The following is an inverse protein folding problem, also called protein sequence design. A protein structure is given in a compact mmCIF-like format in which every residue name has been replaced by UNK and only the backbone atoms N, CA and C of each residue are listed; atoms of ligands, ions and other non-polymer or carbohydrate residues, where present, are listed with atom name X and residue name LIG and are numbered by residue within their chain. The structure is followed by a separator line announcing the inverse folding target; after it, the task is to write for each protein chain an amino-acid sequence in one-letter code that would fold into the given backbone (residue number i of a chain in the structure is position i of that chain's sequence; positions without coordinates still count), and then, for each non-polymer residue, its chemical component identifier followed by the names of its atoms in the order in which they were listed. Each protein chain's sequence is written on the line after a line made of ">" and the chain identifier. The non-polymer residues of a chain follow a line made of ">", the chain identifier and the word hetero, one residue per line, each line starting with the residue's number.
data_IF_281532621277
#
_entry.id   IF_281532621277
#
_cell.length_a   1.000
_cell.length_b   1.000
_cell.length_c   1.000
_cell.angle_alpha   90.00
_cell.angle_beta   90.00
_cell.angle_gamma   90.00
#
_symmetry.space_group_name_H-M   'P 1'
#
loop_
_entity.id
_entity.type
_entity.pdbx_description
1 polymer ?
#
# COMPACT_ATOMS: atom_id res chain seq x y z
N UNK A 1 23.09 -6.61 1.65
CA UNK A 1 22.35 -7.14 0.22
C UNK A 1 20.94 -6.44 0.81
N UNK A 2 20.72 -5.79 1.76
CA UNK A 2 19.36 -4.85 1.87
C UNK A 2 19.06 -3.96 0.53
N UNK A 3 19.98 -3.95 -0.56
CA UNK A 3 19.25 -2.49 -1.39
C UNK A 3 18.04 -3.30 -2.24
N UNK A 4 18.36 -4.44 -2.64
CA UNK A 4 17.25 -4.76 -4.11
C UNK A 4 16.20 -4.40 -3.83
N UNK A 5 15.31 -4.74 -2.97
CA UNK A 5 14.19 -4.79 -2.77
C UNK A 5 13.41 -3.50 -2.94
N UNK A 6 13.90 -2.56 -2.41
CA UNK A 6 13.85 -0.84 -2.08
C UNK A 6 14.20 -0.28 -3.55
N UNK A 7 15.40 -0.89 -4.20
CA UNK A 7 15.78 0.03 -5.64
C UNK A 7 14.44 -0.24 -6.30
N UNK A 8 13.82 -1.57 -6.48
CA UNK A 8 13.10 -2.26 -7.20
C UNK A 8 11.85 -1.52 -6.77
N UNK A 9 11.27 -1.22 -5.92
CA UNK A 9 9.90 -0.25 -5.56
C UNK A 9 10.10 1.11 -6.01
N UNK A 10 11.40 1.78 -5.88
CA UNK A 10 11.89 2.93 -6.33
C UNK A 10 11.72 3.20 -7.55
N UNK A 11 12.25 1.96 -8.40
CA UNK A 11 12.14 2.42 -10.29
C UNK A 11 10.84 1.81 -10.67
N UNK A 12 10.04 1.55 -10.34
CA UNK A 12 8.82 1.45 -10.43
C UNK A 12 7.92 2.32 -10.43
N UNK A 13 8.15 3.17 -9.25
CA UNK A 13 7.26 4.35 -8.72
C UNK A 13 7.96 5.15 -9.72
N UNK A 14 8.97 5.39 -9.76
CA UNK A 14 9.66 6.12 -10.97
C UNK A 14 9.23 6.22 -12.43
N UNK A 15 8.75 5.31 -13.04
CA UNK A 15 8.36 4.60 -14.27
C UNK A 15 6.88 5.25 -14.35
N UNK A 16 5.97 5.06 -13.22
CA UNK A 16 4.71 5.26 -13.38
C UNK A 16 4.15 6.43 -12.97
N UNK A 17 3.13 6.98 -13.33
CA UNK A 17 2.50 8.45 -13.39
C UNK A 17 1.25 8.27 -12.03
N UNK A 18 0.84 6.87 -11.92
CA UNK A 18 0.07 6.89 -10.95
C UNK A 18 0.63 5.66 -9.77
N UNK A 19 0.20 5.87 -8.22
CA UNK A 19 0.69 4.83 -7.56
C UNK A 19 -0.39 4.36 -7.11
N UNK A 20 -1.07 3.44 -6.63
CA UNK A 20 -1.90 2.54 -6.04
C UNK A 20 -1.26 1.85 -4.89
N UNK A 21 -1.16 1.74 -3.58
CA UNK A 21 -0.36 2.23 -2.20
C UNK A 21 -1.39 0.57 -1.58
N UNK A 22 -1.29 -0.63 -1.40
CA UNK A 22 -2.40 -1.20 -0.43
C UNK A 22 -1.45 -1.72 0.78
N UNK A 23 -1.82 -1.30 2.05
CA UNK A 23 -1.48 -1.64 3.49
C UNK A 23 -1.78 -2.52 4.25
N UNK A 24 -0.95 -3.62 4.56
CA UNK A 24 -1.78 -4.78 5.45
C UNK A 24 -1.06 -4.80 7.01
N UNK A 25 -1.19 -6.10 7.04
CA UNK A 25 -1.17 -6.84 8.43
C UNK A 25 0.52 -6.43 9.30
N UNK A 26 1.55 -6.44 8.26
CA UNK A 26 2.95 -6.19 8.84
C UNK A 26 3.03 -4.88 9.51
N UNK A 27 2.35 -3.84 9.29
CA UNK A 27 2.58 -2.33 9.60
C UNK A 27 1.56 -2.38 10.63
N UNK A 28 0.57 -3.51 11.20
CA UNK A 28 -0.36 -3.64 12.43
C UNK A 28 0.61 -2.77 14.04
N UNK A 29 -0.24 -1.74 14.46
CA UNK A 29 -0.17 -1.70 15.61
C UNK A 29 0.41 -2.72 16.86
N UNK A 30 1.18 -2.48 17.57
CA UNK A 30 1.63 -3.19 18.80
C UNK A 30 1.11 -2.80 19.96
N UNK A 31 0.99 -3.64 20.77
CA UNK A 31 0.25 -3.68 22.16
C UNK A 31 1.13 -3.29 23.85
N UNK A 32 0.42 -2.15 24.47
CA UNK A 32 1.35 -2.33 25.53
C UNK A 32 2.48 -1.57 25.92
N UNK A 33 3.30 -1.70 26.41
CA UNK A 33 4.66 -0.78 26.17
C UNK A 33 5.88 -0.87 25.47
N UNK A 34 6.25 -2.57 25.18
CA UNK A 34 6.78 -2.62 23.77
C UNK A 34 6.03 -2.66 22.58
N UNK A 35 4.88 -1.82 22.35
CA UNK A 35 4.03 -1.66 21.20
C UNK A 35 4.22 0.06 20.54
N UNK A 36 4.81 0.71 21.78
CA UNK A 36 5.51 1.91 21.55
C UNK A 36 6.50 2.19 20.48
N UNK A 37 7.58 1.75 20.73
CA UNK A 37 9.03 1.54 19.23
C UNK A 37 8.11 0.93 18.25
N UNK A 38 7.53 -0.11 18.39
CA UNK A 38 6.89 -0.73 17.00
C UNK A 38 5.85 0.22 16.28
N UNK A 39 5.09 1.24 17.14
CA UNK A 39 4.55 2.14 16.46
C UNK A 39 5.41 3.48 15.76
N UNK A 40 6.28 4.04 16.63
CA UNK A 40 7.15 4.81 16.37
C UNK A 40 7.82 4.29 14.70
N UNK A 41 8.04 3.01 14.66
CA UNK A 41 8.48 2.40 13.84
C UNK A 41 7.67 2.62 12.12
N UNK A 42 6.86 2.36 12.84
CA UNK A 42 5.32 2.19 11.80
C UNK A 42 5.15 3.71 11.13
N UNK A 43 5.30 4.75 11.85
CA UNK A 43 4.82 5.99 11.55
C UNK A 43 6.45 6.22 10.53
N UNK A 44 7.45 6.17 11.12
CA UNK A 44 8.43 6.26 10.40
C UNK A 44 8.91 5.50 9.08
N UNK A 45 8.00 4.54 9.04
CA UNK A 45 7.70 4.03 7.77
C UNK A 45 6.95 4.45 6.50
N UNK A 46 5.53 4.94 6.86
CA UNK A 46 4.66 5.66 6.65
C UNK A 46 5.52 6.70 6.37
N UNK A 47 5.74 7.99 6.82
CA UNK A 47 6.88 9.06 6.20
C UNK A 47 7.40 8.80 5.34
N UNK A 48 8.59 7.59 5.32
CA UNK A 48 9.24 7.08 4.13
C UNK A 48 9.04 6.98 2.54
N UNK A 49 7.86 6.54 2.55
CA UNK A 49 6.55 5.51 2.06
C UNK A 49 6.25 7.35 1.32
N UNK A 50 5.50 8.60 2.50
CA UNK A 50 5.58 9.64 1.41
C UNK A 50 6.35 10.55 1.05
N UNK A 51 8.00 10.25 1.34
CA UNK A 51 8.77 10.56 0.95
C UNK A 51 8.96 10.48 -0.31
N UNK A 52 8.81 9.13 -0.68
CA UNK A 52 9.12 8.05 -1.96
C UNK A 52 7.81 8.71 -3.01
N UNK A 53 6.49 8.72 -2.54
CA UNK A 53 5.74 9.27 -3.35
C UNK A 53 5.64 10.87 -3.66
N UNK A 54 6.25 11.47 -3.12
CA UNK A 54 6.87 12.79 -3.47
C UNK A 54 6.72 13.44 -5.06
N UNK A 55 6.31 14.50 -5.48
CA UNK A 55 5.49 14.17 -6.83
C UNK A 55 4.78 13.25 -7.80
N UNK A 56 4.38 12.40 -6.86
CA UNK A 56 3.25 11.40 -7.64
C UNK A 56 2.13 11.40 -7.28
N UNK A 57 1.09 11.31 -8.55
CA UNK A 57 -0.15 10.97 -7.92
C UNK A 57 -0.60 9.61 -7.55
N UNK A 58 -0.97 9.92 -6.18
CA UNK A 58 -0.93 8.20 -5.69
C UNK A 58 -2.59 8.10 -4.77
N UNK A 59 -2.86 7.07 -4.30
CA UNK A 59 -4.00 6.37 -3.12
C UNK A 59 -3.71 5.63 -2.61
N UNK A 60 -3.67 5.83 -1.48
CA UNK A 60 -3.15 4.32 -0.15
C UNK A 60 -5.03 3.82 0.54
N UNK A 61 -4.97 2.87 0.38
CA UNK A 61 -6.15 1.52 0.94
C UNK A 61 -4.70 1.02 2.07
N UNK A 62 -5.61 0.60 3.37
CA UNK A 62 -4.90 0.17 4.49
C UNK A 62 -5.96 -0.72 5.11
N UNK A 63 -5.58 -1.73 5.17
CA UNK A 63 -7.07 -2.73 6.03
C UNK A 63 -6.51 -2.67 7.75
N UNK A 64 -5.53 -2.06 8.14
CA UNK A 64 -5.59 -1.39 9.69
C UNK A 64 -5.87 -0.68 10.23
N UNK A 65 -6.80 -1.20 11.56
CA UNK A 65 -8.27 -0.60 12.11
C UNK A 65 -7.24 0.85 12.91
N UNK A 66 -5.60 0.53 13.18
CA UNK A 66 -5.86 1.39 14.05
C UNK A 66 -5.09 3.01 13.98
N UNK A 67 -5.53 3.35 13.00
CA UNK A 67 -5.44 4.62 12.25
C UNK A 67 -4.06 5.50 12.36
N UNK A 68 -2.93 4.52 12.50
CA UNK A 68 -1.65 5.00 12.84
C UNK A 68 -1.20 5.62 11.59
N UNK A 69 -2.00 5.55 10.26
CA UNK A 69 -1.17 6.08 9.28
C UNK A 69 -1.62 7.70 8.78
N UNK A 70 -2.35 7.80 9.71
CA UNK A 70 -3.10 9.23 9.65
C UNK A 70 -2.28 10.12 10.74
N UNK A 71 -0.95 9.80 11.33
CA UNK A 71 0.17 10.33 12.05
C UNK A 71 1.53 10.78 10.98
N UNK A 72 0.82 9.96 10.03
CA UNK A 72 2.31 10.03 8.38
C UNK A 72 2.11 11.82 8.54
N UNK A 73 2.93 11.86 7.20
CA UNK A 73 3.06 13.02 6.31
C UNK A 73 1.87 12.62 4.96
N UNK A 74 1.54 11.50 4.89
CA UNK A 74 0.40 11.23 3.64
C UNK A 74 -0.42 12.72 4.44
N UNK A 75 -1.15 12.59 3.08
CA UNK A 75 -2.30 13.76 2.90
C UNK A 75 -3.58 12.73 3.28
N UNK A 76 -4.38 13.43 4.37
CA UNK A 76 -5.30 12.11 4.70
C UNK A 76 -6.63 12.24 3.41
N UNK A 77 -6.49 13.07 2.60
CA UNK A 77 -7.51 12.72 1.10
C UNK A 77 -7.24 11.41 0.38
N UNK A 78 -5.96 11.85 0.60
CA UNK A 78 -5.70 10.25 -0.71
C UNK A 78 -5.30 9.05 0.26
N UNK A 79 -5.92 8.68 1.45
CA UNK A 79 -5.80 7.99 2.40
C UNK A 79 -7.61 7.17 2.53
N UNK A 80 -7.85 5.87 2.25
CA UNK A 80 -9.32 5.33 2.25
C UNK A 80 -8.45 4.43 3.47
N UNK A 81 -9.45 4.32 5.27
CA UNK A 81 -9.60 2.95 6.07
C UNK A 81 -11.03 2.66 5.80
N UNK A 82 -11.30 1.10 5.02
CA UNK A 82 -12.27 1.17 5.17
C UNK A 82 -12.92 0.19 6.27
N UNK A 83 -11.83 -0.40 7.37
CA UNK A 83 -12.26 -0.77 8.58
C UNK A 83 -11.51 -0.26 9.85
N UNK A 84 -11.38 1.34 9.50
CA UNK A 84 -10.97 2.54 10.79
C UNK A 84 -12.01 3.59 11.46
N UNK A 85 -11.57 4.26 11.68
CA UNK A 85 -12.71 4.82 12.91
C UNK A 85 -13.48 5.70 11.42
N UNK A 86 -15.07 4.81 12.12
CA UNK A 86 -16.61 5.84 10.99
C UNK A 86 -16.84 6.90 11.66
N UNK A 87 -15.98 7.61 12.67
CA UNK A 87 -16.68 8.73 13.16
C UNK A 87 -15.38 9.88 12.61
N UNK A 88 -14.42 9.61 12.19
CA UNK A 88 -13.72 10.74 11.30
C UNK A 88 -14.00 11.43 10.46
N UNK A 89 -13.58 12.35 10.55
CA UNK A 89 -13.84 13.21 9.28
C UNK A 89 -13.62 12.84 8.19
N UNK A 90 -14.55 12.66 6.74
CA UNK A 90 -14.41 12.22 5.44
C UNK A 90 -14.38 10.52 5.53
N UNK A 91 -14.90 10.02 7.01
CA UNK A 91 -14.93 8.30 6.77
C UNK A 91 -15.78 8.01 5.86
N UNK A 92 -15.91 6.56 6.22
CA UNK A 92 -16.80 5.69 5.11
C UNK A 92 -17.09 5.66 3.87
N UNK A 93 -18.06 6.35 3.35
CA UNK A 93 -18.56 6.15 2.09
C UNK A 93 -17.91 7.08 1.39
N UNK A 94 -17.84 8.53 1.44
CA UNK A 94 -16.74 9.23 0.31
C UNK A 94 -15.71 9.31 0.07
N UNK A 95 -14.80 8.79 1.24
CA UNK A 95 -13.56 8.36 0.96
C UNK A 95 -13.19 7.25 0.04
N UNK A 96 -13.89 6.02 0.43
CA UNK A 96 -14.49 4.87 -0.64
C UNK A 96 -14.94 5.05 -2.25
N UNK A 97 -15.88 6.37 -2.11
CA UNK A 97 -16.19 6.50 -3.45
C UNK A 97 -14.78 7.10 -4.38
N UNK A 98 -14.05 8.33 -3.47
CA UNK A 98 -12.86 9.06 -3.67
C UNK A 98 -11.78 7.39 -4.23
N UNK A 99 -11.72 7.01 -3.84
CA UNK A 99 -11.19 5.59 -3.83
C UNK A 99 -11.41 5.11 -5.20
N UNK A 100 -12.59 5.07 -5.68
CA UNK A 100 -13.02 4.39 -6.52
C UNK A 100 -12.61 5.26 -8.14
N UNK A 101 -13.13 6.54 -7.53
CA UNK A 101 -13.11 7.53 -8.86
C UNK A 101 -11.46 7.82 -9.29
N UNK A 102 -11.09 7.35 -8.19
CA UNK A 102 -9.11 7.40 -8.73
C UNK A 102 -8.68 6.73 -9.43
N UNK A 103 -9.16 5.27 -8.77
CA UNK A 103 -8.85 4.35 -9.24
C UNK A 103 -9.41 4.03 -10.50
N UNK A 104 -10.83 4.25 -11.11
CA UNK A 104 -11.60 4.25 -12.25
C UNK A 104 -9.84 5.29 -12.79
N UNK A 105 -9.88 6.08 -12.65
CA UNK A 105 -8.93 7.57 -13.39
C UNK A 105 -7.79 6.75 -14.36
N UNK A 106 -7.61 5.80 -13.42
CA UNK A 106 -5.95 5.29 -13.97
C UNK A 106 -5.80 4.04 -14.81
N UNK A 107 -7.27 4.20 -15.08
CA UNK A 107 -7.58 2.69 -16.29
C UNK A 107 -6.73 3.55 -17.55
N UNK A 108 -5.69 2.64 -18.88
CA UNK A 108 -5.35 3.30 -19.36
C UNK A 108 -3.83 3.63 -19.28
N UNK A 109 -3.15 4.04 -18.02
CA UNK A 109 -1.91 4.72 -17.32
C UNK A 109 -0.96 3.87 -16.76
N UNK A 110 0.06 3.81 -16.79
CA UNK A 110 1.29 3.43 -16.19
C UNK A 110 0.90 3.34 -14.73
N UNK A 111 0.57 2.30 -14.39
CA UNK A 111 0.04 2.39 -12.78
C UNK A 111 1.22 1.58 -11.89
N UNK A 112 1.87 2.31 -10.84
CA UNK A 112 2.34 1.25 -9.97
C UNK A 112 1.43 0.69 -9.16
N UNK A 113 0.83 -1.14 -8.81
CA UNK A 113 0.56 -1.37 -7.60
C UNK A 113 1.42 -1.73 -6.74
N UNK A 114 1.65 -0.93 -5.37
CA UNK A 114 2.59 -1.45 -4.65
C UNK A 114 1.77 -1.85 -3.42
N UNK A 115 1.73 -3.62 -2.97
CA UNK A 115 1.25 -4.09 -1.85
C UNK A 115 2.55 -4.11 -1.00
N UNK A 116 2.08 -3.66 0.26
CA UNK A 116 3.03 -3.86 1.38
C UNK A 116 2.06 -4.48 2.76
N UNK A 117 2.68 -5.56 2.66
CA UNK A 117 3.07 -6.45 4.37
C UNK A 117 1.14 -6.85 4.13
N UNK A 118 0.46 -6.82 3.20
CA UNK A 118 -0.72 -6.96 3.17
C UNK A 118 -1.08 -8.95 3.07
N UNK A 119 -1.77 -9.20 4.13
CA UNK A 119 -1.97 -11.03 4.40
C UNK A 119 -3.25 -11.39 3.75
N UNK A 120 -3.89 -12.22 4.65
CA UNK A 120 -5.08 -13.20 4.18
C UNK A 120 -6.13 -12.71 5.24
N UNK A 121 -6.03 -12.10 6.14
CA UNK A 121 -6.75 -11.82 7.09
C UNK A 121 -8.39 -11.25 6.56
N UNK A 122 -7.98 -10.31 5.25
CA UNK A 122 -8.70 -9.70 4.51
C UNK A 122 -8.72 -9.83 3.36
N UNK A 123 -8.05 -10.36 2.72
CA UNK A 123 -8.31 -10.48 1.27
C UNK A 123 -9.03 -9.89 0.01
N UNK A 124 -9.87 -9.51 0.63
CA UNK A 124 -10.93 -9.04 -0.48
C UNK A 124 -10.64 -7.37 0.03
N UNK A 125 -10.33 -6.89 0.42
CA UNK A 125 -9.78 -5.10 0.55
C UNK A 125 -8.79 -4.68 -0.20
N UNK A 126 -7.66 -5.69 -0.50
CA UNK A 126 -6.39 -5.04 -1.05
C UNK A 126 -6.47 -6.41 -1.90
N UNK A 127 -5.81 -7.39 -1.20
CA UNK A 127 -5.21 -8.71 -2.18
C UNK A 127 -5.88 -8.64 -3.50
N UNK A 128 -6.89 -9.34 -3.06
CA UNK A 128 -8.00 -9.73 -4.79
C UNK A 128 -8.06 -8.50 -5.45
N UNK A 129 -8.35 -7.59 -4.80
CA UNK A 129 -8.76 -6.28 -5.76
C UNK A 129 -7.86 -5.69 -6.86
N UNK A 130 -6.45 -6.05 -5.61
CA UNK A 130 -5.28 -5.29 -6.32
C UNK A 130 -4.49 -6.66 -7.69
N UNK A 131 -4.96 -7.57 -7.15
CA UNK A 131 -4.53 -8.41 -8.27
C UNK A 131 -5.74 -8.39 -9.47
N UNK A 132 -6.93 -8.03 -9.34
CA UNK A 132 -7.68 -7.48 -10.75
C UNK A 132 -7.32 -6.10 -11.26
N UNK A 133 -6.93 -5.21 -10.49
CA UNK A 133 -6.91 -4.49 -10.70
C UNK A 133 -5.16 -4.22 -11.99
N UNK A 134 -4.71 -5.18 -11.76
CA UNK A 134 -3.07 -5.55 -12.47
C UNK A 134 -3.68 -6.70 -13.42
N UNK A 135 -4.82 -7.47 -13.24
CA UNK A 135 -5.60 -8.50 -14.92
C UNK A 135 -6.18 -7.27 -15.56
N UNK A 136 -6.63 -6.17 -15.22
CA UNK A 136 -7.35 -5.56 -16.10
C UNK A 136 -6.68 -4.37 -16.60
N UNK A 137 -5.86 -3.55 -15.72
CA UNK A 137 -5.26 -2.89 -16.50
C UNK A 137 -3.76 -3.50 -17.36
N UNK A 138 -3.54 -3.63 -18.22
CA UNK A 138 -1.96 -3.97 -18.97
C UNK A 138 -1.08 -3.18 -18.93
N UNK A 139 -1.28 -1.88 -18.49
CA UNK A 139 -0.11 -1.44 -18.11
C UNK A 139 0.57 -0.82 -16.89
N UNK A 140 0.12 -1.32 -15.95
CA UNK A 140 0.27 -1.70 -14.16
C UNK A 140 1.67 -2.99 -14.04
N UNK A 141 2.31 -2.54 -13.24
CA UNK A 141 3.02 -3.18 -12.65
C UNK A 141 3.12 -3.64 -10.83
N UNK A 142 2.61 -5.03 -11.16
CA UNK A 142 2.17 -4.93 -8.91
C UNK A 142 3.33 -5.69 -8.30
N UNK A 143 3.84 -4.95 -7.56
CA UNK A 143 4.66 -5.05 -6.68
C UNK A 143 4.37 -5.67 -5.25
N UNK A 144 4.74 -6.85 -4.67
CA UNK A 144 4.17 -7.37 -3.51
C UNK A 144 5.29 -7.63 -2.44
N UNK A 145 5.35 -6.83 -1.25
CA UNK A 145 6.71 -7.09 -0.26
C UNK A 145 5.53 -7.64 0.95
N UNK A 146 6.24 -8.67 1.12
CA UNK A 146 5.65 -9.77 2.28
C UNK A 146 6.70 -10.56 3.19
N UNK A 147 6.93 -10.85 3.71
CA UNK A 147 8.07 -12.02 4.28
C UNK A 147 7.29 -13.06 4.29
N UNK A 148 6.22 -13.55 4.20
CA UNK A 148 5.42 -14.58 4.85
C UNK A 148 4.75 -15.34 3.24
N UNK A 149 3.88 -13.90 2.58
CA UNK A 149 3.16 -14.45 1.79
C UNK A 149 3.34 -13.54 0.48
N UNK A 150 4.89 -13.16 -0.26
CA UNK A 150 5.31 -13.13 -1.48
C UNK A 150 5.01 -13.27 -2.99
N UNK A 151 3.59 -14.45 -2.73
CA UNK A 151 3.66 -15.12 -3.94
C UNK A 151 2.79 -14.08 -4.83
N UNK A 152 2.89 -14.45 -6.38
CA UNK A 152 2.53 -13.79 -7.09
C UNK A 152 1.01 -14.99 -8.36
N UNK A 153 0.38 -14.48 -8.71
CA UNK A 153 -0.41 -15.26 -9.33
C UNK A 153 0.12 -15.31 -11.05
N UNK A 154 0.16 -16.12 -11.69
CA UNK A 154 0.20 -16.24 -13.13
C UNK A 154 -0.37 -14.76 -13.89
N UNK A 155 -1.52 -15.04 -13.60
CA UNK A 155 -1.97 -13.05 -14.04
C UNK A 155 -1.21 -12.26 -14.47
N UNK A 156 -0.06 -11.58 -13.44
CA UNK A 156 0.42 -10.91 -13.21
C UNK A 156 1.62 -10.83 -14.80
N UNK A 157 2.16 -12.32 -14.81
CA UNK A 157 3.55 -12.17 -16.04
C UNK A 157 4.42 -11.55 -15.81
N UNK A 158 4.87 -10.68 -16.42
CA UNK A 158 6.29 -10.31 -16.05
C UNK A 158 6.25 -8.99 -15.54
N UNK A 159 4.83 -8.50 -15.48
CA UNK A 159 4.27 -7.09 -14.80
C UNK A 159 4.62 -7.24 -13.40
N UNK A 160 4.62 -8.73 -12.46
CA UNK A 160 4.76 -8.75 -11.09
C UNK A 160 6.17 -8.69 -10.64
N UNK A 161 6.53 -8.09 -9.83
CA UNK A 161 7.49 -8.57 -9.12
C UNK A 161 7.17 -9.02 -7.22
N UNK A 162 8.11 -9.82 -6.72
CA UNK A 162 8.15 -10.28 -5.33
C UNK A 162 8.86 -10.08 -4.45
N UNK A 163 8.51 -9.43 -4.03
CA UNK A 163 10.24 -9.13 -2.59
C UNK A 163 9.50 -9.77 -1.65
N UNK A 164 10.40 -10.90 -1.36
CA UNK A 164 10.41 -11.85 0.11
C UNK A 164 10.86 -10.92 1.51
N UNK A 165 10.50 -10.01 1.43
CA UNK A 165 10.95 -8.91 2.82
C UNK A 165 9.94 -8.43 3.60
N UNK A 166 10.13 -8.43 4.71
CA UNK A 166 9.75 -7.67 5.78
C UNK A 166 9.10 -5.61 5.32
N UNK A 167 7.57 -5.93 4.73
CA UNK A 167 7.42 -4.76 4.13
C UNK A 167 8.02 -3.06 5.07
N UNK A 168 7.38 -4.06 6.55
CA UNK A 168 7.56 -2.67 7.91
C UNK A 168 9.12 -2.47 7.87
N UNK A 169 9.78 -3.66 7.78
CA UNK A 169 11.61 -3.36 7.74
C UNK A 169 11.81 -2.35 6.59
N UNK A 170 11.40 -3.17 5.78
CA UNK A 170 11.96 -2.52 4.56
C UNK A 170 11.91 -0.78 3.81
N UNK A 171 10.87 -0.38 5.23
CA UNK A 171 10.58 0.97 4.79
C UNK A 171 11.10 1.72 6.37
N UNK A 172 11.25 1.16 7.28
CA UNK A 172 11.59 1.65 8.78
C UNK A 172 12.80 2.34 8.46
#
# INVERSE_FOLDING_TARGET
>A
MEQKGLDAVKAAVDQAEFVLVGIGEEFQKGEGPEGEEKNERIVRAYNRLADLLQGKTYFVITENRDDLIFSSRLLDFFIVSPLGDENRENSGQEQWNAYLNWLASTLNHRLCILELGVGFASPQIIRWPFEKTAMFNLKSTLIRVNARFPQLTEQTGDRGISIGENALELFS
#
